data_IF_340105135410
#
_entry.id   IF_340105135410
#
_cell.length_a   1.000
_cell.length_b   1.000
_cell.length_c   1.000
_cell.angle_alpha   90.00
_cell.angle_beta   90.00
_cell.angle_gamma   90.00
#
_symmetry.space_group_name_H-M   'P 1'
#
loop_
_entity.id
_entity.type
_entity.pdbx_description
1 polymer ?
#
# COMPACT_ATOMS: atom_id res chain seq x y z
N UNK A 1 13.74 -12.59 7.90
CA UNK A 1 13.88 -12.62 9.45
C UNK A 1 13.19 -12.69 10.30
N UNK A 2 11.78 -13.27 10.50
CA UNK A 2 11.15 -12.51 11.91
C UNK A 2 12.14 -12.39 13.15
N UNK A 3 11.98 -11.16 13.62
CA UNK A 3 12.67 -11.38 15.24
C UNK A 3 12.08 -12.31 16.60
N UNK A 4 12.42 -12.57 16.91
CA UNK A 4 11.89 -13.32 18.25
C UNK A 4 11.09 -12.60 18.84
N UNK A 5 9.82 -12.95 19.59
CA UNK A 5 9.08 -12.30 19.91
C UNK A 5 9.17 -10.97 21.51
N UNK A 6 10.21 -11.38 21.72
CA UNK A 6 10.61 -10.58 23.00
C UNK A 6 11.60 -8.92 22.18
N UNK A 7 12.17 -9.34 21.25
CA UNK A 7 13.11 -7.97 20.65
C UNK A 7 11.90 -7.60 19.68
N UNK A 8 10.99 -8.19 19.48
CA UNK A 8 9.74 -7.40 18.20
C UNK A 8 9.44 -6.49 19.03
N UNK A 9 8.90 -6.60 20.58
CA UNK A 9 8.30 -6.28 20.68
C UNK A 9 9.07 -4.57 21.84
N UNK A 10 10.61 -4.38 22.12
CA UNK A 10 11.76 -3.81 22.62
C UNK A 10 11.98 -3.02 20.88
N UNK A 11 11.64 -3.47 20.16
CA UNK A 11 11.82 -2.07 18.79
C UNK A 11 10.71 -2.12 18.50
N UNK A 12 9.53 -2.20 18.70
CA UNK A 12 8.48 -1.63 18.55
C UNK A 12 8.04 -0.04 19.72
N UNK A 13 8.43 -0.84 21.19
CA UNK A 13 8.44 0.23 22.53
C UNK A 13 9.35 0.89 21.93
N UNK A 14 10.77 0.85 21.27
CA UNK A 14 11.71 2.14 20.79
C UNK A 14 11.29 3.22 20.11
N UNK A 15 10.75 2.04 18.60
CA UNK A 15 10.21 3.38 17.88
C UNK A 15 9.33 3.67 17.89
N UNK A 16 7.93 3.46 18.83
CA UNK A 16 7.12 4.40 19.33
C UNK A 16 7.23 5.83 19.98
N UNK A 17 8.48 5.45 21.18
CA UNK A 17 8.78 6.51 21.72
C UNK A 17 10.20 7.19 20.51
N UNK A 18 10.32 7.31 19.92
CA UNK A 18 11.78 8.46 19.30
C UNK A 18 10.99 9.40 19.82
N UNK A 19 11.99 10.64 19.63
CA UNK A 19 11.89 12.04 19.99
C UNK A 19 12.96 12.72 19.09
N UNK A 20 13.66 11.94 18.24
CA UNK A 20 15.35 12.62 17.26
C UNK A 20 15.56 11.79 16.37
N UNK A 21 16.08 12.94 15.15
CA UNK A 21 16.24 12.07 13.99
C UNK A 21 17.63 11.35 14.75
N UNK A 22 18.33 11.45 15.45
CA UNK A 22 19.49 11.05 16.11
C UNK A 22 19.22 9.29 16.68
N UNK A 23 18.22 9.62 16.99
CA UNK A 23 17.67 8.25 17.87
C UNK A 23 17.02 7.46 16.64
N UNK A 24 16.76 7.98 15.69
CA UNK A 24 16.32 6.86 14.70
C UNK A 24 17.59 6.75 13.84
N UNK A 25 18.32 7.35 13.59
CA UNK A 25 19.86 6.41 13.09
C UNK A 25 20.68 5.35 13.88
N UNK A 26 20.24 5.48 15.28
CA UNK A 26 21.08 4.87 16.24
C UNK A 26 20.07 3.36 16.17
N UNK A 27 18.45 3.40 16.15
CA UNK A 27 17.73 2.50 15.69
C UNK A 27 18.15 1.87 14.48
N UNK A 28 18.04 2.67 13.59
CA UNK A 28 18.76 1.93 12.06
C UNK A 28 20.11 1.40 11.98
N UNK A 29 20.69 1.26 13.20
CA UNK A 29 22.34 1.16 13.20
C UNK A 29 23.24 1.91 11.84
N UNK A 30 23.01 2.87 11.89
CA UNK A 30 23.43 3.69 10.62
C UNK A 30 24.01 5.37 11.87
N UNK A 31 25.52 5.57 11.27
CA UNK A 31 25.71 6.89 11.88
C UNK A 31 25.04 8.30 11.57
N UNK A 32 23.99 9.30 12.32
CA UNK A 32 24.07 10.23 12.06
C UNK A 32 24.10 11.51 10.91
N UNK A 33 25.48 11.23 10.67
CA UNK A 33 26.11 12.24 9.83
C UNK A 33 26.02 11.26 8.82
N UNK A 34 26.05 10.09 8.59
CA UNK A 34 25.83 9.40 7.29
C UNK A 34 24.24 9.43 6.50
N UNK A 35 23.30 9.20 7.67
CA UNK A 35 22.03 9.70 7.39
C UNK A 35 21.64 10.33 6.75
N UNK A 36 21.90 11.83 7.57
CA UNK A 36 21.35 13.38 7.16
C UNK A 36 22.40 13.51 5.62
N UNK A 37 23.65 12.96 5.49
CA UNK A 37 24.65 13.29 4.57
C UNK A 37 24.10 12.71 3.52
N UNK A 38 23.11 11.15 3.27
CA UNK A 38 22.58 10.33 1.83
C UNK A 38 21.03 11.29 2.09
N UNK A 39 20.44 11.76 3.07
CA UNK A 39 18.85 11.92 2.82
C UNK A 39 19.16 13.65 2.57
N UNK A 40 19.94 14.51 2.88
CA UNK A 40 20.05 15.91 2.45
C UNK A 40 21.15 16.51 1.70
N UNK A 41 22.16 16.19 1.96
CA UNK A 41 23.48 16.72 0.93
C UNK A 41 23.97 16.16 -0.27
N UNK A 42 23.67 14.67 -0.49
CA UNK A 42 24.10 14.26 -1.63
C UNK A 42 22.97 14.87 -3.03
N UNK A 43 23.48 15.21 -3.92
CA UNK A 43 22.31 15.53 -5.14
C UNK A 43 21.21 14.24 -5.68
N UNK A 44 20.07 14.56 -5.53
CA UNK A 44 18.71 14.15 -5.28
C UNK A 44 18.61 12.94 -6.72
N UNK A 45 19.55 13.46 -7.80
CA UNK A 45 20.35 12.46 -8.89
C UNK A 45 20.93 11.56 -8.64
N UNK A 46 21.72 11.39 -8.05
CA UNK A 46 22.58 10.50 -7.21
C UNK A 46 21.53 9.56 -6.04
N UNK A 47 20.90 9.52 -5.26
CA UNK A 47 19.77 9.00 -4.90
C UNK A 47 19.25 7.93 -5.34
N UNK A 48 18.58 7.66 -6.72
CA UNK A 48 18.20 7.44 -7.36
C UNK A 48 18.36 6.86 -8.94
N UNK A 49 17.97 5.66 -9.48
CA UNK A 49 18.38 5.29 -10.57
C UNK A 49 17.10 5.59 -11.37
N UNK A 50 16.67 6.01 -11.97
CA UNK A 50 15.51 6.00 -13.31
C UNK A 50 15.55 5.05 -14.33
N UNK A 51 14.55 3.68 -14.60
CA UNK A 51 14.76 3.00 -15.83
C UNK A 51 13.04 3.02 -16.07
N UNK A 52 12.65 2.11 -17.33
CA UNK A 52 11.90 2.16 -17.65
C UNK A 52 11.72 0.17 -17.92
N UNK A 53 10.47 -0.25 -17.20
CA UNK A 53 10.26 -1.66 -17.61
C UNK A 53 8.85 -1.64 -18.11
N UNK A 54 8.72 -2.57 -19.56
CA UNK A 54 7.56 -2.80 -19.61
C UNK A 54 6.19 -3.95 -18.89
N UNK A 55 5.18 -3.07 -19.48
CA UNK A 55 4.13 -3.72 -18.29
C UNK A 55 3.64 -5.01 -19.47
N UNK A 56 2.71 -6.21 -18.84
CA UNK A 56 2.35 -7.35 -19.18
C UNK A 56 1.95 -6.78 -20.52
N UNK A 57 1.14 -6.15 -20.81
CA UNK A 57 0.68 -5.90 -22.42
C UNK A 57 1.92 -5.42 -23.34
N UNK A 58 2.88 -5.37 -23.37
CA UNK A 58 4.64 -4.53 -24.30
C UNK A 58 4.04 -3.13 -24.15
N UNK A 59 3.21 -3.03 -24.86
CA UNK A 59 2.44 -1.14 -25.29
C UNK A 59 2.76 -0.13 -24.37
N UNK A 60 2.77 -0.01 -22.76
CA UNK A 60 3.07 0.47 -21.85
C UNK A 60 4.25 0.33 -20.94
N UNK A 61 4.73 1.09 -20.89
CA UNK A 61 5.83 1.03 -19.62
C UNK A 61 5.14 1.84 -18.34
N UNK A 62 6.02 0.94 -17.37
CA UNK A 62 6.02 1.73 -15.78
C UNK A 62 8.01 2.64 -15.81
N UNK A 63 7.75 3.41 -14.80
CA UNK A 63 8.82 4.13 -14.46
C UNK A 63 9.04 3.22 -12.89
N UNK A 64 10.49 2.83 -13.04
CA UNK A 64 11.01 2.43 -11.75
C UNK A 64 11.97 3.14 -11.33
N UNK A 65 11.93 3.78 -9.96
CA UNK A 65 13.20 4.53 -9.49
C UNK A 65 13.61 3.44 -8.10
N UNK A 66 14.77 3.11 -8.47
CA UNK A 66 15.54 2.35 -7.96
C UNK A 66 16.39 2.97 -6.94
N UNK A 67 16.16 3.04 -5.71
CA UNK A 67 17.04 3.59 -5.06
C UNK A 67 18.87 3.26 -4.97
N UNK A 68 19.80 4.18 -4.89
CA UNK A 68 21.42 3.81 -4.79
C UNK A 68 21.34 2.81 -3.15
N UNK A 69 22.86 1.50 -3.52
CA UNK A 69 23.03 1.19 -3.06
C UNK A 69 23.02 1.66 -0.95
N UNK A 70 23.40 2.88 -0.92
CA UNK A 70 23.50 3.10 0.59
C UNK A 70 21.96 4.05 1.22
N UNK A 71 21.00 4.33 0.15
CA UNK A 71 19.77 4.54 0.49
C UNK A 71 18.99 3.57 0.48
N UNK A 72 19.30 2.36 -0.74
CA UNK A 72 18.59 1.13 -0.37
C UNK A 72 18.45 0.09 1.00
N UNK A 73 19.81 0.28 1.50
CA UNK A 73 20.44 -0.13 2.85
C UNK A 73 19.57 0.20 4.22
N UNK A 74 19.68 1.83 4.11
CA UNK A 74 19.00 2.55 4.99
C UNK A 74 17.58 2.18 5.09
N UNK A 75 16.61 1.97 3.90
CA UNK A 75 15.45 1.63 3.24
C UNK A 75 15.28 -0.22 4.00
N UNK A 76 16.39 -0.95 3.85
CA UNK A 76 16.26 -2.58 3.85
C UNK A 76 15.88 -2.06 5.62
N UNK A 77 16.54 -1.84 6.22
CA UNK A 77 16.22 -1.65 7.66
C UNK A 77 15.23 -1.25 8.26
N UNK A 78 14.83 -0.07 7.98
CA UNK A 78 13.79 0.36 8.12
C UNK A 78 12.72 -0.43 7.84
N UNK A 79 12.25 -1.03 6.73
CA UNK A 79 11.31 -2.38 5.89
C UNK A 79 11.65 -3.04 6.92
N UNK A 80 12.18 -3.31 7.90
CA UNK A 80 12.68 -4.70 8.42
C UNK A 80 11.69 -4.37 10.04
N UNK A 81 12.04 -2.80 10.49
CA UNK A 81 11.22 -2.36 11.57
C UNK A 81 10.02 -2.47 11.37
N UNK A 82 9.89 -1.52 10.29
CA UNK A 82 8.22 -1.72 9.79
C UNK A 82 7.19 -2.51 9.64
N UNK A 83 8.06 -3.75 9.31
CA UNK A 83 7.03 -4.68 9.05
C UNK A 83 6.83 -5.32 10.33
N UNK A 84 7.49 -5.37 11.80
CA UNK A 84 7.32 -5.46 13.06
C UNK A 84 6.14 -4.56 13.62
N UNK A 85 6.51 -3.21 13.37
CA UNK A 85 5.10 -2.37 13.94
C UNK A 85 3.70 -2.63 13.47
N UNK A 86 3.84 -2.44 12.04
CA UNK A 86 2.78 -2.93 10.94
C UNK A 86 1.23 -4.18 11.10
N UNK A 87 0.37 -3.63 11.83
CA UNK A 87 -0.14 -4.55 12.19
C UNK A 87 -1.44 -4.68 10.59
N UNK A 88 -1.20 -6.04 9.81
CA UNK A 88 -1.75 -5.62 8.70
C UNK A 88 -3.38 -6.51 9.13
N UNK A 89 -4.58 -5.46 8.38
CA UNK A 89 -5.85 -6.00 8.79
C UNK A 89 -6.00 -7.57 7.90
N UNK A 90 -6.89 -8.26 8.63
CA UNK A 90 -7.14 -9.79 7.76
C UNK A 90 -7.16 -9.66 6.20
N UNK A 91 -7.74 -8.24 5.71
CA UNK A 91 -8.41 -8.59 4.35
C UNK A 91 -7.31 -7.79 3.49
N UNK A 92 -6.25 -7.59 4.18
CA UNK A 92 -4.96 -6.97 3.25
C UNK A 92 -3.74 -8.00 2.89
N UNK A 93 -3.79 -8.56 1.67
CA UNK A 93 -2.89 -9.58 1.33
C UNK A 93 -1.47 -9.03 0.81
N UNK A 94 -1.71 -7.78 -0.14
CA UNK A 94 -0.42 -7.91 -0.90
C UNK A 94 0.94 -6.93 -0.07
N UNK A 95 1.93 -7.40 -0.12
CA UNK A 95 3.25 -7.23 0.78
C UNK A 95 3.15 -7.51 1.92
N UNK A 96 2.18 -8.70 2.58
CA UNK A 96 2.16 -9.14 3.66
C UNK A 96 3.02 -10.63 3.94
N UNK A 97 3.25 -10.48 4.78
CA UNK A 97 4.53 -11.96 5.16
C UNK A 97 3.41 -13.23 5.17
N UNK A 98 3.70 -14.26 4.31
CA UNK A 98 2.79 -15.35 4.84
C UNK A 98 0.87 -15.30 4.18
N UNK A 99 1.05 -13.96 3.15
CA UNK A 99 -0.55 -14.18 2.50
C UNK A 99 0.51 -13.77 1.45
N UNK A 100 -0.49 -14.00 0.00
CA UNK A 100 0.08 -14.11 -1.08
C UNK A 100 -1.31 -14.22 -2.37
N UNK A 101 -1.20 -13.58 -3.53
CA UNK A 101 -1.95 -13.60 -4.59
C UNK A 101 -3.13 -14.96 -4.48
N UNK A 102 -3.00 -16.11 -3.94
CA UNK A 102 -3.58 -17.69 -3.56
C UNK A 102 -4.67 -17.20 -2.37
N UNK A 103 -4.04 -16.41 -0.80
CA UNK A 103 -4.64 -16.58 0.00
C UNK A 103 -5.93 -15.00 -0.49
N UNK A 104 -5.47 -14.52 -1.30
CA UNK A 104 -6.12 -13.05 -1.78
C UNK A 104 -7.39 -13.99 -2.13
N UNK A 105 -7.01 -14.85 -3.12
CA UNK A 105 -8.16 -15.42 -4.06
C UNK A 105 -9.02 -16.06 -3.61
N UNK A 106 -8.46 -16.63 -2.50
CA UNK A 106 -9.32 -17.63 -1.75
C UNK A 106 -10.61 -17.28 -0.84
N UNK A 107 -10.82 -15.83 -0.94
CA UNK A 107 -12.06 -15.13 0.34
C UNK A 107 -13.03 -15.20 -1.11
N UNK A 108 -12.54 -15.27 -2.01
CA UNK A 108 -13.79 -14.96 -3.40
C UNK A 108 -13.76 -16.25 -4.32
N UNK A 109 -13.56 -17.44 -3.69
CA UNK A 109 -14.07 -18.62 -4.54
C UNK A 109 -15.66 -18.89 -3.92
N UNK A 110 -16.46 -19.79 -4.71
CA UNK A 110 -17.76 -20.02 -4.87
C UNK A 110 -18.78 -18.63 -5.24
N UNK A 111 -18.08 -17.73 -5.79
CA UNK A 111 -19.05 -16.33 -5.18
C UNK A 111 -19.75 -16.23 -6.21
N UNK A 112 -21.18 -15.80 -6.06
CA UNK A 112 -21.66 -15.57 -7.84
C UNK A 112 -21.33 -14.37 -8.73
N UNK A 113 -20.81 -13.40 -7.60
CA UNK A 113 -20.03 -12.14 -8.36
C UNK A 113 -18.76 -11.83 -7.64
N UNK A 114 -17.85 -11.20 -8.92
CA UNK A 114 -16.56 -10.95 -8.06
C UNK A 114 -16.59 -9.44 -8.95
N UNK A 115 -16.00 -8.81 -8.17
CA UNK A 115 -15.52 -7.32 -8.91
C UNK A 115 -14.27 -6.84 -8.58
N UNK A 116 -13.35 -6.69 -9.52
CA UNK A 116 -12.48 -6.32 -9.26
C UNK A 116 -12.03 -4.77 -9.71
N UNK A 117 -11.30 -3.91 -8.71
CA UNK A 117 -10.60 -2.36 -8.73
C UNK A 117 -9.20 -2.36 -9.28
N UNK A 118 -8.84 -1.53 -10.06
CA UNK A 118 -7.30 -1.34 -9.80
C UNK A 118 -7.16 0.20 -9.02
N UNK A 119 -6.48 0.79 -8.06
CA UNK A 119 -6.17 2.15 -7.95
C UNK A 119 -4.93 2.99 -9.24
N UNK A 120 -4.99 3.85 -9.60
CA UNK A 120 -4.26 4.41 -10.62
C UNK A 120 -3.41 4.72 -10.12
N UNK A 121 -2.20 5.02 -10.69
CA UNK A 121 -1.06 5.72 -9.79
C UNK A 121 -0.97 5.42 -8.52
N UNK A 122 -1.48 3.90 -7.98
CA UNK A 122 -1.12 3.90 -6.67
C UNK A 122 0.32 4.50 -5.62
N UNK A 123 1.29 3.99 -5.81
CA UNK A 123 2.58 4.66 -5.62
C UNK A 123 2.82 6.04 -5.42
N UNK A 124 2.55 6.67 -7.01
CA UNK A 124 2.45 8.42 -7.32
C UNK A 124 1.61 8.79 -6.28
N UNK A 125 1.08 8.37 -5.78
CA UNK A 125 -0.55 9.07 -5.81
C UNK A 125 -0.06 9.00 -3.70
N UNK A 126 0.56 8.61 -3.26
CA UNK A 126 1.24 8.12 -1.90
C UNK A 126 2.19 9.60 -1.68
N UNK A 127 2.10 10.61 -1.10
CA UNK A 127 3.01 12.18 -1.40
C UNK A 127 3.74 11.77 -0.11
N UNK A 128 4.61 12.76 0.00
CA UNK A 128 5.37 12.66 1.43
C UNK A 128 4.49 13.22 2.54
N UNK A 129 3.66 14.21 2.28
CA UNK A 129 2.49 14.55 3.13
C UNK A 129 1.46 13.79 3.98
N UNK A 130 1.22 12.65 3.01
CA UNK A 130 0.30 11.34 3.33
C UNK A 130 1.40 10.47 4.06
N UNK A 131 2.83 10.27 4.32
CA UNK A 131 3.61 9.68 4.61
C UNK A 131 3.72 10.17 5.63
N UNK A 132 4.27 11.44 6.27
CA UNK A 132 4.36 11.83 7.85
C UNK A 132 3.18 12.18 8.21
N UNK A 133 2.48 12.80 7.85
CA UNK A 133 0.91 12.32 8.30
C UNK A 133 0.55 10.79 8.80
N UNK A 134 0.67 9.69 8.09
CA UNK A 134 0.51 8.42 8.63
C UNK A 134 1.25 8.49 10.23
N UNK A 135 2.88 8.61 10.13
CA UNK A 135 3.44 8.29 11.19
C UNK A 135 2.68 9.01 12.27
N UNK A 136 2.65 10.50 12.09
CA UNK A 136 2.08 11.06 13.27
C UNK A 136 0.67 10.96 13.80
N UNK A 137 0.10 10.27 12.69
CA UNK A 137 -1.64 9.77 13.07
C UNK A 137 -1.53 8.88 13.84
N UNK A 138 -2.70 8.70 15.03
CA UNK A 138 -2.61 7.30 15.65
C UNK A 138 -2.65 5.98 14.97
N UNK A 139 -2.17 5.19 14.95
CA UNK A 139 -1.55 4.30 16.36
C UNK A 139 0.05 4.88 16.76
N UNK A 140 0.52 5.64 15.69
CA UNK A 140 1.85 5.74 15.94
C UNK A 140 2.83 6.97 16.50
N UNK A 141 1.70 7.56 16.28
CA UNK A 141 1.84 8.86 17.03
C UNK A 141 3.34 9.24 16.86
N UNK A 142 4.11 9.41 16.10
CA UNK A 142 5.58 9.95 16.06
C UNK A 142 5.45 11.49 16.00
N UNK A 143 6.25 12.09 16.54
CA UNK A 143 6.45 13.33 16.29
C UNK A 143 6.93 13.63 15.17
N UNK A 144 6.70 14.99 14.63
CA UNK A 144 6.61 15.78 13.34
C UNK A 144 8.31 15.82 12.92
N UNK A 145 9.56 15.86 13.99
CA UNK A 145 10.71 15.62 13.57
C UNK A 145 11.05 14.27 13.04
N UNK A 146 10.68 13.24 13.60
CA UNK A 146 11.10 12.11 13.28
C UNK A 146 9.89 11.67 12.00
N UNK A 147 8.84 12.16 12.08
CA UNK A 147 7.75 11.56 10.79
C UNK A 147 8.47 12.27 10.05
N UNK A 148 9.00 13.42 9.66
CA UNK A 148 9.63 14.07 8.73
C UNK A 148 10.86 13.15 8.14
N UNK A 149 11.99 12.82 9.18
CA UNK A 149 12.95 12.10 8.61
C UNK A 149 12.37 10.82 7.73
N UNK A 150 11.52 9.70 8.33
CA UNK A 150 10.80 8.66 7.95
C UNK A 150 10.41 8.96 6.72
N UNK A 151 9.65 10.12 6.02
CA UNK A 151 8.93 10.37 4.81
C UNK A 151 9.99 10.85 4.15
N UNK A 152 11.11 11.71 4.60
CA UNK A 152 12.21 11.74 3.78
C UNK A 152 13.03 10.40 3.19
N UNK A 153 12.84 9.04 4.36
CA UNK A 153 13.74 8.11 3.92
C UNK A 153 12.86 7.21 2.79
N UNK A 154 11.62 7.51 3.25
CA UNK A 154 10.69 6.83 2.26
C UNK A 154 10.23 7.28 0.92
N UNK A 155 10.14 8.34 0.55
CA UNK A 155 9.97 9.07 -0.81
C UNK A 155 10.99 9.51 -1.20
N UNK A 156 10.70 9.98 -2.65
CA UNK A 156 11.51 10.07 -3.72
C UNK A 156 10.68 11.40 -4.57
N UNK A 157 10.84 12.46 -4.90
CA UNK A 157 10.07 13.38 -5.49
C UNK A 157 8.45 13.83 -5.37
N UNK A 158 8.39 13.60 -3.54
CA UNK A 158 7.33 13.47 -3.68
C UNK A 158 6.11 12.66 -3.63
N UNK A 159 7.02 11.52 -3.93
CA UNK A 159 5.84 9.86 -3.67
C UNK A 159 6.82 8.77 -3.51
N UNK A 160 5.90 7.93 -3.11
CA UNK A 160 6.60 6.63 -3.00
C UNK A 160 7.20 5.56 -4.53
N UNK A 161 8.18 5.79 -4.26
CA UNK A 161 9.01 5.18 -5.61
C UNK A 161 8.65 3.98 -5.74
N UNK A 162 8.46 3.67 -7.04
CA UNK A 162 8.46 2.26 -7.20
C UNK A 162 9.60 1.19 -7.59
N UNK A 163 10.33 0.63 -6.23
CA UNK A 163 11.84 -0.59 -6.15
C UNK A 163 11.91 0.11 -5.40
N UNK A 164 11.66 1.05 -4.63
CA UNK A 164 12.02 1.20 -2.89
C UNK A 164 11.73 -0.08 -1.59
N UNK A 165 12.54 -0.29 -1.35
CA UNK A 165 12.41 -1.55 0.09
C UNK A 165 11.41 -1.02 0.91
N UNK A 166 10.93 0.04 1.15
CA UNK A 166 10.15 0.87 2.25
C UNK A 166 8.57 1.34 1.61
N UNK A 167 8.25 1.70 0.01
CA UNK A 167 7.45 1.51 -0.51
C UNK A 167 6.36 0.65 -0.34
N UNK A 168 6.53 -0.76 -0.53
CA UNK A 168 5.49 -2.06 -0.32
C UNK A 168 4.72 -1.18 1.41
N UNK A 169 5.64 -1.51 2.45
CA UNK A 169 5.32 -2.14 3.19
C UNK A 169 4.20 -0.76 4.26
N UNK A 170 5.03 0.60 3.78
CA UNK A 170 4.38 2.04 3.84
C UNK A 170 3.41 2.53 3.07
N UNK A 171 2.80 1.93 2.05
CA UNK A 171 1.61 2.30 0.90
C UNK A 171 0.24 1.17 1.78
N UNK A 172 0.62 0.56 2.57
CA UNK A 172 -0.49 -0.74 3.29
C UNK A 172 -0.45 0.11 4.66
N UNK A 173 0.30 0.55 5.20
CA UNK A 173 0.00 1.26 6.28
C UNK A 173 -0.49 2.89 5.83
N UNK A 174 -0.58 3.09 5.31
CA UNK A 174 -1.49 5.11 4.14
C UNK A 174 -2.99 4.50 3.94
N UNK A 175 -2.74 3.08 3.36
CA UNK A 175 -3.91 2.55 3.41
C UNK A 175 -4.94 1.71 4.44
N UNK A 176 -4.61 2.13 5.89
CA UNK A 176 -4.92 1.23 6.73
C UNK A 176 -6.57 2.17 6.91
N UNK A 177 -6.87 3.73 6.61
CA UNK A 177 -8.00 4.14 7.06
C UNK A 177 -8.77 3.81 5.67
N UNK A 178 -8.24 3.76 4.64
CA UNK A 178 -8.89 2.78 2.99
C UNK A 178 -9.93 1.26 3.89
N UNK A 179 -8.95 0.56 3.92
CA UNK A 179 -9.22 -0.77 4.05
C UNK A 179 -10.05 -1.06 5.32
N UNK A 180 -10.14 0.39 6.43
CA UNK A 180 -11.03 0.32 7.38
C UNK A 180 -12.52 0.56 6.89
N UNK A 181 -12.80 1.81 5.92
CA UNK A 181 -13.94 1.82 5.30
C UNK A 181 -14.55 1.31 4.03
N UNK A 182 -13.58 0.34 3.26
CA UNK A 182 -13.78 -0.94 2.53
C UNK A 182 -14.54 -1.95 2.95
N UNK A 183 -14.07 -2.46 4.35
CA UNK A 183 -15.08 -3.29 5.46
C UNK A 183 -16.00 -2.97 5.59
N UNK A 184 -16.52 -1.66 6.45
CA UNK A 184 -17.50 -1.27 6.85
C UNK A 184 -18.64 -1.08 5.44
N UNK A 185 -17.70 -0.60 4.45
CA UNK A 185 -18.89 -1.13 3.50
C UNK A 185 -19.07 -2.23 2.69
N UNK A 186 -18.49 -3.05 3.12
CA UNK A 186 -18.33 -4.65 2.08
C UNK A 186 -19.49 -5.07 3.02
N UNK A 187 -19.43 -4.87 4.61
CA UNK A 187 -19.93 -5.39 5.97
C UNK A 187 -21.42 -4.59 5.61
N UNK A 188 -21.79 -3.58 4.74
CA UNK A 188 -23.20 -2.60 4.59
C UNK A 188 -24.18 -3.45 3.40
N UNK A 189 -23.46 -3.72 2.58
CA UNK A 189 -23.82 -4.83 1.30
C UNK A 189 -23.49 -5.92 1.40
N UNK A 190 -23.15 -6.56 2.40
CA UNK A 190 -23.05 -8.06 2.89
C UNK A 190 -22.07 -8.75 1.47
N UNK A 191 -21.05 -8.07 1.49
CA UNK A 191 -19.91 -8.43 0.54
C UNK A 191 -18.77 -8.95 1.21
N UNK A 192 -17.86 -9.73 0.79
CA UNK A 192 -16.53 -10.55 1.04
C UNK A 192 -15.67 -8.94 0.39
N UNK A 193 -14.31 -9.00 1.32
CA UNK A 193 -13.58 -7.26 0.62
C UNK A 193 -11.91 -8.32 1.04
N UNK A 194 -11.03 -8.26 0.19
CA UNK A 194 -9.90 -8.03 0.32
C UNK A 194 -8.86 -6.78 -0.72
N UNK A 195 -7.78 -6.52 -0.25
CA UNK A 195 -6.90 -5.95 -1.16
C UNK A 195 -5.32 -6.95 -1.26
N UNK A 196 -5.23 -6.42 -2.74
CA UNK A 196 -3.85 -6.67 -2.92
C UNK A 196 -3.13 -5.53 -3.48
N UNK A 197 -2.40 -4.92 -2.43
CA UNK A 197 -1.56 -3.57 -3.07
C UNK A 197 -2.64 -2.59 -3.67
N UNK A 198 -3.00 -2.46 -5.08
CA UNK A 198 -3.48 -1.44 -5.52
C UNK A 198 -5.07 -2.45 -5.67
N UNK A 199 -4.62 -3.66 -6.04
CA UNK A 199 -5.76 -4.42 -6.66
C UNK A 199 -6.90 -4.39 -5.72
N UNK A 200 -8.00 -4.39 -5.30
CA UNK A 200 -9.41 -3.86 -4.50
C UNK A 200 -10.21 -5.25 -5.11
N UNK A 201 -10.60 -6.30 -4.48
CA UNK A 201 -11.52 -6.91 -4.70
C UNK A 201 -13.02 -7.32 -3.86
N UNK A 202 -13.93 -7.07 -4.76
CA UNK A 202 -15.74 -7.08 -3.31
C UNK A 202 -16.08 -8.76 -4.20
N UNK A 203 -16.47 -9.45 -3.46
CA UNK A 203 -17.69 -10.67 -4.27
C UNK A 203 -18.47 -10.78 -2.94
N UNK A 204 -19.47 -11.30 -4.05
CA UNK A 204 -20.89 -11.53 -3.17
C UNK A 204 -21.53 -12.96 -3.84
N UNK A 205 -22.56 -13.64 -2.99
CA UNK A 205 -23.51 -15.28 -3.02
C UNK A 205 -24.81 -15.23 -3.42
N UNK A 206 -25.44 -13.56 -3.36
CA UNK A 206 -26.68 -13.37 -3.45
C UNK A 206 -27.42 -13.15 -4.91
N UNK A 207 -28.18 -13.25 -4.73
CA UNK A 207 -28.94 -13.28 -6.86
C UNK A 207 -28.13 -11.83 -7.64
N UNK A 208 -27.94 -10.73 -6.83
CA UNK A 208 -27.54 -9.41 -7.34
C UNK A 208 -26.39 -9.30 -6.73
N UNK A 209 -25.48 -8.15 -7.58
CA UNK A 209 -24.42 -7.69 -6.87
C UNK A 209 -25.20 -6.00 -6.79
N UNK A 210 -24.51 -5.16 -5.15
CA UNK A 210 -25.37 -3.90 -5.43
C UNK A 210 -24.85 -3.00 -6.09
N UNK A 211 -25.27 -2.32 -6.60
CA UNK A 211 -25.12 -1.23 -7.65
C UNK A 211 -24.36 0.19 -7.01
N UNK A 212 -24.77 0.60 -5.64
CA UNK A 212 -23.51 1.49 -4.82
C UNK A 212 -22.43 1.03 -5.27
N UNK A 213 -22.05 -0.19 -5.49
CA UNK A 213 -20.30 -0.94 -5.76
C UNK A 213 -19.92 -0.94 -6.74
N UNK A 214 -20.68 -1.23 -7.73
CA UNK A 214 -20.10 -1.77 -8.83
C UNK A 214 -22.13 -1.87 -9.95
N UNK A 215 -22.11 -1.54 -10.85
CA UNK A 215 -22.77 -1.63 -11.77
C UNK A 215 -22.06 -2.09 -13.69
N UNK A 216 -23.08 -2.93 -14.63
CA UNK A 216 -22.66 -2.61 -15.89
C UNK A 216 -23.56 -1.73 -16.40
N UNK A 217 -22.85 -0.42 -17.00
CA UNK A 217 -23.36 0.50 -17.75
C UNK A 217 -24.38 0.23 -19.15
N UNK A 218 -24.86 1.17 -20.16
CA UNK A 218 -25.74 1.24 -21.26
C UNK A 218 -24.32 0.46 -22.01
N UNK A 219 -23.54 0.70 -21.95
CA UNK A 219 -22.56 0.45 -23.11
C UNK A 219 -22.49 -1.34 -23.36
N UNK A 220 -22.84 -1.76 -21.60
CA UNK A 220 -22.35 -2.99 -21.39
C UNK A 220 -20.89 -3.16 -20.49
N UNK A 221 -20.63 -2.19 -20.01
CA UNK A 221 -19.09 -1.86 -19.25
C UNK A 221 -19.66 -1.65 -17.79
N UNK A 222 -18.39 -2.80 -17.35
CA UNK A 222 -18.82 -2.53 -15.76
C UNK A 222 -18.12 -1.03 -15.03
N UNK A 223 -18.81 -0.55 -13.72
CA UNK A 223 -18.62 0.87 -13.82
C UNK A 223 -18.60 0.70 -12.39
N UNK A 224 -18.11 1.44 -11.63
CA UNK A 224 -18.16 1.98 -9.98
C UNK A 224 -19.31 3.07 -9.38
N UNK A 225 -20.22 2.07 -8.58
CA UNK A 225 -20.70 2.36 -7.78
C UNK A 225 -20.90 3.89 -6.80
N UNK A 226 -21.64 4.78 -6.64
CA UNK A 226 -21.52 6.13 -5.79
C UNK A 226 -20.74 5.40 -4.64
N UNK A 227 -21.31 5.04 -3.63
CA UNK A 227 -20.68 4.64 -2.59
C UNK A 227 -18.94 4.41 -2.67
N UNK A 228 -18.69 2.96 -3.10
CA UNK A 228 -17.43 2.74 -3.47
C UNK A 228 -16.69 3.97 -4.10
N UNK A 229 -17.22 4.42 -4.82
CA UNK A 229 -16.32 5.87 -5.62
C UNK A 229 -15.91 6.72 -4.19
N UNK A 230 -16.78 6.99 -3.67
CA UNK A 230 -16.79 7.93 -2.24
C UNK A 230 -15.81 7.38 -1.12
N UNK A 231 -15.88 6.26 -0.66
CA UNK A 231 -14.98 5.79 0.04
C UNK A 231 -13.44 5.88 -0.61
N UNK A 232 -12.96 5.46 -2.38
CA UNK A 232 -12.20 5.64 -2.53
C UNK A 232 -11.54 7.27 -2.94
N UNK A 233 -12.02 8.28 -3.09
CA UNK A 233 -11.97 9.35 -3.36
C UNK A 233 -11.77 10.12 -1.83
N UNK A 234 -12.68 9.75 -0.94
CA UNK A 234 -12.36 10.33 0.41
C UNK A 234 -10.87 9.58 1.05
N UNK A 235 -10.12 8.78 0.80
CA UNK A 235 -9.11 8.53 1.64
C UNK A 235 -7.75 8.99 -0.16
N UNK A 236 -8.02 9.69 -0.62
CA UNK A 236 -7.29 10.66 -1.63
C UNK A 236 -6.70 9.45 -2.89
N UNK A 237 -7.19 8.44 -3.19
CA UNK A 237 -7.21 7.59 -4.46
C UNK A 237 -8.20 8.13 -5.24
N UNK A 238 -7.96 7.40 -6.52
CA UNK A 238 -8.59 7.33 -7.84
C UNK A 238 -8.58 5.99 -8.40
N UNK A 239 -9.73 5.79 -8.87
CA UNK A 239 -9.73 4.24 -9.15
C UNK A 239 -9.56 4.09 -10.65
N UNK A 240 -8.95 3.23 -11.44
CA UNK A 240 -9.03 2.93 -12.91
C UNK A 240 -9.46 2.25 -13.47
N UNK A 241 -10.23 3.23 -14.11
CA UNK A 241 -11.80 3.07 -15.01
C UNK A 241 -11.69 1.58 -16.25
N UNK A 242 -10.45 1.92 -16.52
CA UNK A 242 -10.33 0.88 -17.76
C UNK A 242 -9.82 -0.77 -16.64
N UNK A 243 -10.17 -0.84 -15.63
CA UNK A 243 -9.57 -1.72 -15.19
C UNK A 243 -10.43 -2.50 -14.19
N UNK A 244 -11.96 -1.63 -14.24
CA UNK A 244 -12.94 -2.12 -13.53
C UNK A 244 -13.42 -3.70 -14.24
N UNK A 245 -13.43 -4.61 -13.07
CA UNK A 245 -14.15 -6.11 -13.98
C UNK A 245 -15.10 -6.44 -13.07
N UNK A 246 -16.70 -6.59 -13.16
CA UNK A 246 -17.38 -6.93 -12.53
C UNK A 246 -17.79 -8.54 -13.84
N UNK A 247 -17.35 -9.64 -12.56
CA UNK A 247 -18.27 -10.85 -13.17
C UNK A 247 -18.74 -11.66 -12.58
N UNK A 248 -19.63 -12.49 -13.51
CA UNK A 248 -20.08 -13.47 -12.69
C UNK A 248 -20.25 -15.03 -12.72
N UNK A 249 -20.86 -15.60 -11.58
CA UNK A 249 -20.55 -17.37 -12.44
C UNK A 249 -20.92 -17.72 -12.97
N UNK A 250 -21.61 -17.30 -14.13
CA UNK A 250 -21.62 -17.65 -15.61
C UNK A 250 -20.42 -17.62 -16.71
N UNK A 251 -19.30 -16.85 -15.97
CA UNK A 251 -17.92 -16.49 -17.18
C UNK A 251 -17.44 -16.64 -15.80
N UNK A 252 -15.61 -16.90 -16.67
CA UNK A 252 -14.80 -16.86 -15.93
C UNK A 252 -14.47 -15.66 -14.86
N UNK A 253 -14.50 -16.05 -13.59
CA UNK A 253 -14.06 -15.12 -12.44
C UNK A 253 -12.46 -15.38 -12.06
N UNK A 254 -12.04 -14.18 -11.89
CA UNK A 254 -10.40 -14.12 -11.54
C UNK A 254 -10.13 -13.10 -10.75
N UNK A 255 -9.06 -13.23 -9.78
CA UNK A 255 -9.08 -12.56 -8.71
C UNK A 255 -7.43 -12.22 -8.85
N UNK A 256 -6.59 -11.69 -8.96
CA UNK A 256 -5.51 -11.00 -8.81
C UNK A 256 -4.23 -12.33 -9.63
N UNK A 257 -5.18 -12.28 -10.94
CA UNK A 257 -4.44 -13.19 -12.32
C UNK A 257 -4.89 -14.96 -12.06
N UNK A 258 -5.25 -15.29 -11.12
CA UNK A 258 -5.45 -16.52 -10.59
C UNK A 258 -7.41 -16.34 -11.54
#
# INVERSE_FOLDING_TARGET
>A
MKLNLKESNEIIDHFLNLQSPQELADLLHVDFKYLKYYLYIIPESKRYQTFLVSKKNRSKSRTISAPTSNIKIIQQKLNLILQNIYTPKPAVHGFIYNRSILTNAKIHISKRFVLNIDLKDFFPSINFGRVRGMFMAKPYSINEKVATVLAQICCYKNQLPQGAPTSPIVSNMVCSRLDSHLQKLAKKYHCMYSRYADDITFSKTSQSFPSELAYINLDGIASVGDDLKHVINSNGFTINDNKIRLQSNKTRQSVTGL
#
